data_IF_460366601844
#
_entry.id   IF_460366601844
#
_cell.length_a   1.000
_cell.length_b   1.000
_cell.length_c   1.000
_cell.angle_alpha   90.00
_cell.angle_beta   90.00
_cell.angle_gamma   90.00
#
_symmetry.space_group_name_H-M   'P 1'
#
loop_
_entity.id
_entity.type
_entity.pdbx_description
1 polymer ?
#
# COMPACT_ATOMS: atom_id res chain seq x y z
N UNK A 1 13.42 52.22 -7.56
CA UNK A 1 12.82 51.40 -6.37
C UNK A 1 11.43 50.90 -6.85
N UNK A 2 12.03 49.95 -8.04
CA UNK A 2 11.07 49.26 -9.02
C UNK A 2 11.47 47.88 -8.89
N UNK A 3 12.80 47.71 -8.08
CA UNK A 3 13.58 45.85 -8.56
C UNK A 3 12.89 45.38 -7.28
N UNK A 4 12.47 45.80 -6.11
CA UNK A 4 12.88 45.53 -4.82
C UNK A 4 10.99 44.47 -4.31
N UNK A 5 10.27 44.97 -5.09
CA UNK A 5 8.97 44.19 -5.15
C UNK A 5 8.71 43.29 -5.87
N UNK A 6 9.77 42.43 -6.89
CA UNK A 6 9.43 41.16 -7.85
C UNK A 6 9.93 40.42 -6.61
N UNK A 7 11.09 40.33 -5.72
CA UNK A 7 11.24 39.27 -4.98
C UNK A 7 10.54 38.32 -4.30
N UNK A 8 9.69 39.14 -3.92
CA UNK A 8 8.52 38.73 -2.52
C UNK A 8 7.24 37.81 -3.10
N UNK A 9 6.95 37.87 -4.76
CA UNK A 9 6.00 36.77 -5.30
C UNK A 9 6.60 36.00 -5.83
N UNK A 10 6.01 34.17 -5.72
CA UNK A 10 6.06 33.16 -6.02
C UNK A 10 7.06 32.09 -5.75
N UNK A 11 7.47 31.81 -4.86
CA UNK A 11 8.01 30.74 -4.28
C UNK A 11 6.74 30.47 -3.29
N UNK A 12 5.25 30.51 -3.02
CA UNK A 12 4.39 30.07 -2.50
C UNK A 12 4.57 28.73 -2.82
N UNK A 13 5.63 27.17 -2.79
CA UNK A 13 5.91 26.63 -3.00
C UNK A 13 4.88 25.86 -1.53
N UNK A 14 3.75 25.98 -1.89
CA UNK A 14 3.00 25.05 -1.09
C UNK A 14 2.90 24.09 -1.46
N UNK A 15 3.91 23.28 -0.64
CA UNK A 15 4.30 21.51 0.27
C UNK A 15 3.06 21.50 0.70
N UNK A 16 1.98 20.84 -0.07
CA UNK A 16 1.04 20.46 0.21
C UNK A 16 1.20 19.01 1.39
N UNK A 17 1.54 19.57 2.14
CA UNK A 17 1.65 18.55 3.29
C UNK A 17 0.39 17.67 3.41
N UNK A 18 0.51 16.09 2.39
CA UNK A 18 0.00 15.50 2.49
C UNK A 18 0.45 14.62 3.37
N UNK A 19 -0.45 14.87 4.58
CA UNK A 19 -0.69 13.81 5.33
C UNK A 19 -0.66 12.54 4.81
N UNK A 20 0.74 11.69 5.05
CA UNK A 20 0.51 10.39 4.44
C UNK A 20 -0.03 9.70 5.59
N UNK A 21 -1.29 9.02 5.56
CA UNK A 21 -1.76 7.89 6.57
C UNK A 21 -1.03 6.97 6.86
N UNK A 22 -0.60 7.00 8.22
CA UNK A 22 0.53 6.39 8.74
C UNK A 22 0.40 4.80 8.97
N UNK A 23 0.70 3.59 8.89
CA UNK A 23 0.45 2.73 9.26
C UNK A 23 0.24 2.16 10.51
N UNK A 24 -0.88 1.57 11.20
CA UNK A 24 -1.17 1.47 12.93
C UNK A 24 -0.69 0.13 13.44
N UNK A 25 -0.17 -1.07 12.61
CA UNK A 25 0.55 -1.88 12.92
C UNK A 25 1.30 -2.14 11.70
N UNK A 26 2.56 -2.63 11.67
CA UNK A 26 3.20 -3.56 10.88
C UNK A 26 4.01 -4.86 11.33
N UNK A 27 3.67 -5.81 11.23
CA UNK A 27 4.69 -7.52 11.31
C UNK A 27 4.67 -7.62 10.16
N UNK A 28 6.39 -8.16 10.46
CA UNK A 28 7.05 -8.71 9.59
C UNK A 28 7.12 -10.66 9.61
N UNK A 29 6.77 -11.03 9.04
CA UNK A 29 7.45 -12.53 9.15
C UNK A 29 8.70 -12.71 9.26
N UNK A 30 9.39 -13.95 8.84
CA UNK A 30 10.79 -14.18 9.24
C UNK A 30 10.73 -14.46 7.72
N UNK A 31 11.88 -14.22 7.14
CA UNK A 31 12.29 -14.25 5.54
C UNK A 31 12.35 -16.07 5.32
N UNK A 32 11.41 -16.80 4.45
CA UNK A 32 11.86 -18.29 4.13
C UNK A 32 13.46 -18.35 3.40
N UNK A 33 14.59 -18.45 4.23
CA UNK A 33 15.66 -18.65 3.45
C UNK A 33 15.99 -17.71 2.59
N UNK A 34 17.66 -17.90 2.73
CA UNK A 34 18.89 -17.10 2.05
C UNK A 34 18.25 -16.68 0.50
N UNK A 35 17.61 -16.12 0.00
CA UNK A 35 17.70 -15.21 -0.94
C UNK A 35 16.05 -14.83 -1.87
N UNK A 36 14.75 -15.24 -1.17
CA UNK A 36 13.30 -14.92 -1.48
C UNK A 36 13.28 -13.36 -1.11
N UNK A 37 13.48 -12.67 -1.74
CA UNK A 37 13.11 -11.13 -1.21
C UNK A 37 11.97 -10.98 -2.28
N UNK A 38 11.00 -10.61 -1.50
CA UNK A 38 10.00 -9.34 -2.06
C UNK A 38 10.08 -8.45 -3.44
N UNK A 39 9.84 -8.55 -4.35
CA UNK A 39 10.61 -7.11 -5.15
C UNK A 39 9.45 -6.43 -4.75
N UNK A 40 9.51 -4.91 -4.84
CA UNK A 40 8.78 -3.85 -4.61
C UNK A 40 8.10 -3.76 -6.00
N UNK A 41 8.76 -3.85 -7.09
CA UNK A 41 8.39 -3.19 -7.97
C UNK A 41 7.08 -4.74 -9.26
N UNK A 42 7.20 -5.92 -8.47
CA UNK A 42 6.08 -7.24 -7.89
C UNK A 42 5.15 -7.01 -7.56
N UNK A 43 5.20 -6.23 -6.52
CA UNK A 43 4.12 -6.05 -5.40
C UNK A 43 3.29 -5.00 -6.69
N UNK A 44 3.84 -4.10 -6.68
CA UNK A 44 3.34 -2.79 -7.29
C UNK A 44 2.13 -3.10 -8.87
N UNK A 45 2.73 -4.16 -8.86
CA UNK A 45 2.55 -4.46 -10.16
C UNK A 45 1.08 -5.60 -10.08
N UNK A 46 1.14 -6.36 -8.57
CA UNK A 46 0.66 -7.30 -7.66
C UNK A 46 -0.92 -6.34 -7.37
N UNK A 47 -0.62 -5.44 -7.20
CA UNK A 47 -1.30 -4.36 -6.65
C UNK A 47 -1.83 -3.89 -7.55
N UNK A 48 -1.85 -3.15 -8.78
CA UNK A 48 -2.77 -2.77 -9.82
C UNK A 48 -3.03 -3.86 -10.07
N UNK A 49 -3.68 -4.98 -10.20
CA UNK A 49 -4.19 -6.15 -10.59
C UNK A 49 -5.65 -5.85 -9.73
N UNK A 50 -5.60 -5.15 -8.96
CA UNK A 50 -7.16 -5.07 -8.41
C UNK A 50 -8.03 -4.07 -9.09
N UNK A 51 -9.16 -3.68 -8.75
CA UNK A 51 -10.52 -2.93 -9.32
C UNK A 51 -10.23 -1.59 -8.45
N UNK A 52 -9.63 -0.43 -9.64
CA UNK A 52 -9.42 0.71 -8.19
C UNK A 52 -10.49 1.89 -9.36
N UNK A 53 -11.84 2.37 -8.77
CA UNK A 53 -12.24 3.31 -8.93
C UNK A 53 -12.44 4.92 -8.21
N UNK A 54 -11.97 5.87 -8.73
CA UNK A 54 -11.85 7.22 -7.69
C UNK A 54 -11.17 7.13 -6.62
N UNK A 55 -10.12 6.48 -6.79
CA UNK A 55 -9.07 6.31 -5.33
C UNK A 55 -9.45 5.63 -4.52
N UNK A 56 -10.10 4.66 -4.91
CA UNK A 56 -10.64 3.56 -3.72
C UNK A 56 -10.64 1.79 -4.55
N UNK A 57 -9.86 1.26 -3.61
CA UNK A 57 -9.94 -0.05 -3.95
C UNK A 57 -10.53 -0.84 -3.61
N UNK A 58 -11.11 -2.12 -4.66
CA UNK A 58 -11.89 -3.11 -3.94
C UNK A 58 -11.43 -4.08 -4.27
N UNK A 59 -11.96 -5.35 -3.33
CA UNK A 59 -12.16 -6.58 -3.10
C UNK A 59 -13.40 -7.57 -3.00
N UNK A 60 -13.00 -8.61 -2.69
CA UNK A 60 -14.11 -9.88 -2.44
C UNK A 60 -13.38 -11.03 -1.80
N UNK A 61 -14.37 -11.38 -1.15
CA UNK A 61 -13.78 -12.86 -0.33
C UNK A 61 -13.22 -13.94 -1.12
N UNK A 62 -13.25 -13.79 -2.38
CA UNK A 62 -13.43 -14.78 -3.56
C UNK A 62 -11.81 -14.15 -4.66
N UNK A 63 -12.26 -12.62 -4.70
CA UNK A 63 -10.58 -12.20 -5.12
C UNK A 63 -9.98 -11.15 -4.21
N UNK A 64 -9.59 -11.49 -3.69
CA UNK A 64 -9.14 -10.70 -2.40
C UNK A 64 -7.32 -10.56 -2.53
N UNK A 65 -6.86 -11.50 -3.38
CA UNK A 65 -5.29 -11.17 -3.75
C UNK A 65 -4.99 -11.42 -4.89
N UNK A 66 -4.09 -10.80 -5.37
CA UNK A 66 -3.27 -11.09 -6.85
C UNK A 66 -1.66 -11.36 -6.58
N UNK A 67 -1.39 -11.96 -7.14
CA UNK A 67 0.29 -12.03 -7.01
C UNK A 67 1.02 -11.73 -8.83
N UNK A 68 1.88 -11.43 -8.78
CA UNK A 68 3.03 -10.83 -9.63
C UNK A 68 4.78 -11.28 -9.43
N UNK A 69 5.02 -12.39 -10.25
CA UNK A 69 6.36 -11.90 -10.01
C UNK A 69 7.00 -12.51 -8.13
N UNK A 70 7.89 -12.03 -7.68
CA UNK A 70 7.96 -12.42 -6.11
C UNK A 70 6.86 -12.30 -5.73
N UNK A 71 6.07 -11.59 -5.47
CA UNK A 71 5.22 -10.85 -4.49
C UNK A 71 3.40 -11.44 -4.96
N UNK A 72 2.93 -11.63 -3.86
CA UNK A 72 1.19 -11.75 -3.65
C UNK A 72 0.95 -10.42 -3.00
N UNK A 73 -0.10 -9.32 -2.92
CA UNK A 73 -0.53 -8.82 -2.70
C UNK A 73 -2.31 -9.37 -2.30
N UNK A 74 -2.60 -9.21 -0.88
CA UNK A 74 -3.67 -9.60 -0.48
C UNK A 74 -4.90 -8.57 0.73
N UNK A 75 -5.45 -8.34 0.17
CA UNK A 75 -6.29 -7.51 1.34
C UNK A 75 -7.46 -7.81 2.27
N UNK A 76 -7.37 -7.61 3.38
CA UNK A 76 -8.56 -7.91 4.21
C UNK A 76 -9.31 -6.58 4.93
N UNK A 77 -10.54 -6.59 6.05
CA UNK A 77 -11.00 -5.90 6.79
C UNK A 77 -11.15 -6.33 8.02
N UNK A 78 -10.12 -6.13 8.79
CA UNK A 78 -10.02 -6.64 10.14
C UNK A 78 -11.60 -6.26 11.35
N UNK A 79 -11.90 -5.35 11.13
CA UNK A 79 -13.43 -4.79 11.41
C UNK A 79 -14.41 -4.85 10.59
N UNK A 80 -14.16 -5.61 9.45
CA UNK A 80 -15.59 -6.14 8.96
C UNK A 80 -15.26 -7.55 8.74
N UNK A 81 -16.15 -8.53 9.65
CA UNK A 81 -15.25 -10.32 9.44
C UNK A 81 -16.10 -10.29 8.40
N UNK A 82 -17.61 -10.17 8.13
CA UNK A 82 -18.58 -10.26 7.52
C UNK A 82 -19.11 -9.76 5.84
N UNK A 83 -18.48 -9.02 5.24
CA UNK A 83 -18.85 -8.62 4.20
C UNK A 83 -18.42 -9.05 2.89
N UNK A 84 -19.24 -9.16 2.02
CA UNK A 84 -18.68 -9.34 0.47
C UNK A 84 -18.38 -8.91 -0.45
N UNK A 85 -18.37 -7.28 -0.34
CA UNK A 85 -17.48 -5.90 -0.99
C UNK A 85 -17.27 -5.34 -0.09
N UNK A 86 -15.64 -5.44 0.02
CA UNK A 86 -14.98 -4.60 0.29
C UNK A 86 -14.06 -3.40 -0.20
N UNK A 87 -13.89 -2.73 0.37
CA UNK A 87 -13.18 -1.39 -0.24
C UNK A 87 -12.28 -0.60 0.92
N UNK A 88 -11.40 -0.06 0.56
CA UNK A 88 -10.39 0.55 0.78
C UNK A 88 -9.55 2.04 -0.13
N UNK A 89 -9.03 3.00 0.97
CA UNK A 89 -8.29 4.20 -0.03
C UNK A 89 -7.30 3.51 -0.42
N UNK A 90 -6.80 3.29 -1.88
CA UNK A 90 -5.82 3.11 -2.47
C UNK A 90 -5.19 3.48 -2.20
N UNK A 91 -4.51 5.40 -1.49
CA UNK A 91 -3.39 5.81 -1.42
C UNK A 91 -3.11 5.13 0.11
N UNK A 92 -3.83 4.47 0.69
CA UNK A 92 -3.54 3.59 1.70
C UNK A 92 -2.93 2.63 1.79
N UNK A 93 -3.49 1.88 0.74
CA UNK A 93 -2.97 0.37 -0.04
C UNK A 93 -1.50 0.61 -0.21
N UNK A 94 -1.33 1.70 -1.20
CA UNK A 94 0.15 2.25 -1.54
C UNK A 94 1.14 2.20 -0.81
N UNK A 95 0.70 3.23 0.41
CA UNK A 95 1.34 3.51 1.34
C UNK A 95 1.84 2.23 2.29
N UNK A 96 1.52 1.29 2.68
CA UNK A 96 1.58 0.00 3.30
C UNK A 96 2.14 -0.98 2.52
N UNK A 97 2.16 -0.95 1.48
CA UNK A 97 2.90 -1.62 0.99
C UNK A 97 4.28 -1.25 0.97
N UNK A 98 4.45 0.37 0.62
CA UNK A 98 5.71 0.84 0.78
C UNK A 98 6.27 0.67 1.50
N UNK A 99 5.97 1.22 2.98
CA UNK A 99 6.01 0.85 4.01
C UNK A 99 6.39 -0.29 4.65
N UNK A 100 5.47 -1.35 4.28
CA UNK A 100 5.91 -2.71 4.66
C UNK A 100 6.82 -3.39 3.49
N UNK A 101 7.48 -3.15 2.53
CA UNK A 101 8.65 -3.96 2.28
C UNK A 101 9.82 -3.02 3.08
N UNK A 102 10.03 -1.43 3.13
CA UNK A 102 11.12 -0.52 3.21
C UNK A 102 11.40 -0.78 4.81
N UNK A 103 10.56 -1.33 5.57
CA UNK A 103 10.08 -1.87 7.07
C UNK A 103 10.63 -3.25 7.24
N UNK A 104 10.44 -3.87 6.18
CA UNK A 104 10.54 -5.50 6.76
C UNK A 104 12.06 -6.46 5.69
N UNK A 105 12.85 -5.56 4.96
CA UNK A 105 13.19 -6.03 4.02
C UNK A 105 13.53 -6.75 2.92
N UNK A 106 11.34 -6.69 2.33
CA UNK A 106 11.42 -7.33 1.40
C UNK A 106 10.83 -9.09 2.17
N UNK A 107 10.84 -9.03 3.23
CA UNK A 107 10.13 -10.59 4.16
C UNK A 107 8.56 -9.94 3.58
N UNK A 108 7.60 -11.39 4.25
CA UNK A 108 6.72 -11.23 3.93
C UNK A 108 5.54 -10.40 5.06
N UNK A 109 5.02 -9.47 5.08
CA UNK A 109 4.06 -8.57 6.02
C UNK A 109 3.06 -8.00 6.18
N UNK A 110 2.58 -8.11 6.98
CA UNK A 110 1.18 -7.53 7.17
C UNK A 110 1.12 -6.29 8.23
N UNK A 111 0.77 -5.22 7.17
CA UNK A 111 0.14 -3.82 7.02
C UNK A 111 -0.56 -3.20 7.37
N UNK A 112 -1.49 -2.82 8.97
CA UNK A 112 -2.45 -2.00 9.00
C UNK A 112 -2.67 -0.66 8.99
N UNK A 113 -3.55 -0.15 8.40
CA UNK A 113 -3.31 1.05 8.13
C UNK A 113 -5.02 1.61 7.52
N UNK A 114 -5.24 3.30 7.58
CA UNK A 114 -6.86 3.94 7.10
C UNK A 114 -7.20 4.18 8.92
N UNK A 115 -7.89 4.35 8.73
CA UNK A 115 -9.36 4.88 9.77
C UNK A 115 -9.38 3.77 11.14
N UNK A 116 -9.22 4.19 12.47
CA UNK A 116 -9.11 3.42 13.80
C UNK A 116 -10.77 2.56 13.36
N UNK A 117 -11.71 3.14 12.91
CA UNK A 117 -13.18 2.38 12.76
C UNK A 117 -13.20 1.07 11.84
N UNK A 118 -12.64 1.48 10.40
CA UNK A 118 -12.33 1.07 9.21
C UNK A 118 -10.70 0.85 8.47
N UNK A 119 -9.97 0.05 9.52
CA UNK A 119 -8.95 -0.01 8.65
C UNK A 119 -8.95 -1.36 7.80
N UNK A 120 -8.15 -1.37 7.08
CA UNK A 120 -7.44 -2.31 6.03
C UNK A 120 -6.61 -2.74 6.53
N UNK A 121 -5.75 -4.37 6.12
CA UNK A 121 -4.91 -5.00 6.55
C UNK A 121 -3.99 -5.55 5.04
N UNK A 122 -3.02 -4.72 4.69
CA UNK A 122 -2.31 -5.18 3.26
C UNK A 122 -1.50 -6.32 3.57
N UNK A 123 -1.73 -7.37 3.04
CA UNK A 123 -0.54 -8.55 3.43
C UNK A 123 0.15 -8.66 2.08
N UNK A 124 1.80 -8.62 2.36
CA UNK A 124 2.51 -8.87 1.32
C UNK A 124 3.52 -10.38 1.59
N UNK A 125 3.34 -11.61 0.59
CA UNK A 125 3.76 -13.07 0.66
C UNK A 125 4.62 -13.17 -0.42
N UNK A 126 5.01 -14.07 -0.34
CA UNK A 126 5.72 -14.72 -1.82
C UNK A 126 4.93 -14.87 -2.76
N UNK A 127 5.05 -14.22 -3.98
CA UNK A 127 4.36 -14.69 -5.22
C UNK A 127 5.16 -16.08 -6.08
N UNK A 128 3.90 -17.00 -6.40
CA UNK A 128 4.68 -18.19 -7.21
C UNK A 128 4.88 -17.69 -8.48
N UNK A 129 5.78 -16.89 -9.37
CA UNK A 129 6.16 -16.58 -9.57
C UNK A 129 5.69 -15.83 -11.21
N UNK A 130 4.12 -15.97 -10.72
CA UNK A 130 3.01 -15.80 -11.80
C UNK A 130 3.74 -14.46 -12.50
N UNK A 131 3.40 -14.28 -13.73
CA UNK A 131 3.56 -13.13 -15.18
C UNK A 131 2.75 -12.22 -14.88
N UNK A 132 3.61 -10.77 -15.15
CA UNK A 132 3.61 -9.82 -15.09
C UNK A 132 3.33 -9.07 -16.34
#
# INVERSE_FOLDING_TARGET
MLSYIYLISLVATLTGIQAQTLPTATTCAQPQGQGNSIAKDDCTKALSKFYVESGVVFWSRKVDSHACGTCKVTFTKPSVPNSVHLAGINGDAVTALRQGIETCGGAPVNVTIGDSNQPISVLLDYGAGEKC
#
